data_IF_604308382863
#
_entry.id   IF_604308382863
#
_cell.length_a   1.000
_cell.length_b   1.000
_cell.length_c   1.000
_cell.angle_alpha   90.00
_cell.angle_beta   90.00
_cell.angle_gamma   90.00
#
_symmetry.space_group_name_H-M   'P 1'
#
loop_
_entity.id
_entity.type
_entity.pdbx_description
1 polymer ?
#
# COMPACT_ATOMS: atom_id res chain seq x y z
N UNK A 1 16.26 -47.98 -25.11
CA UNK A 1 16.94 -46.76 -24.42
C UNK A 1 16.17 -45.79 -25.59
N UNK A 2 15.32 -44.56 -25.83
CA UNK A 2 15.53 -43.80 -27.02
C UNK A 2 14.05 -42.66 -25.79
N UNK A 3 14.59 -41.78 -25.64
CA UNK A 3 14.36 -40.62 -24.79
C UNK A 3 14.80 -39.61 -25.54
N UNK A 4 13.03 -39.16 -26.43
CA UNK A 4 12.76 -37.91 -26.73
C UNK A 4 12.80 -36.18 -26.10
N UNK A 5 13.58 -35.98 -25.79
CA UNK A 5 14.14 -34.55 -25.36
C UNK A 5 14.10 -33.28 -26.68
N UNK A 6 12.58 -32.65 -26.11
CA UNK A 6 12.70 -31.49 -26.78
C UNK A 6 11.69 -31.48 -28.11
N UNK A 7 11.21 -30.62 -28.34
CA UNK A 7 10.48 -29.07 -28.84
C UNK A 7 9.38 -28.28 -28.18
N UNK A 8 10.23 -27.42 -27.47
CA UNK A 8 9.47 -26.19 -26.73
C UNK A 8 8.13 -25.60 -27.37
N UNK A 9 7.40 -25.97 -27.55
CA UNK A 9 6.15 -24.68 -27.84
C UNK A 9 6.10 -24.23 -26.49
N UNK A 10 6.88 -23.35 -26.00
CA UNK A 10 6.19 -22.23 -25.19
C UNK A 10 5.19 -21.98 -26.36
N UNK A 11 4.17 -21.50 -25.56
CA UNK A 11 2.77 -20.94 -26.18
C UNK A 11 3.29 -19.28 -25.75
N UNK A 12 3.92 -18.65 -26.26
CA UNK A 12 4.27 -17.07 -25.85
C UNK A 12 2.59 -16.41 -26.25
N UNK A 13 2.28 -16.86 -24.82
CA UNK A 13 0.97 -16.16 -24.57
C UNK A 13 1.26 -14.42 -24.42
N UNK A 14 1.07 -13.97 -25.59
CA UNK A 14 0.90 -12.64 -25.39
C UNK A 14 0.87 -11.79 -24.26
N UNK A 15 1.62 -11.36 -23.71
CA UNK A 15 1.28 -10.51 -22.22
C UNK A 15 1.27 -8.83 -22.62
N UNK A 16 0.32 -8.91 -23.31
CA UNK A 16 -0.64 -7.32 -23.19
C UNK A 16 -1.40 -7.55 -22.77
N UNK A 17 -1.68 -7.42 -21.56
CA UNK A 17 -2.56 -6.37 -20.55
C UNK A 17 -2.35 -5.65 -19.43
N UNK A 18 -1.23 -4.32 -19.61
CA UNK A 18 -1.50 -3.79 -18.60
C UNK A 18 -2.25 -3.28 -17.42
N UNK A 19 -2.41 -4.69 -16.59
CA UNK A 19 -2.90 -4.37 -15.05
C UNK A 19 -1.35 -3.89 -14.41
N UNK A 20 -2.07 -2.17 -14.13
CA UNK A 20 -1.34 -1.51 -13.36
C UNK A 20 -1.56 -2.14 -12.17
N UNK A 21 -0.30 -2.79 -11.49
CA UNK A 21 -0.66 -3.35 -10.08
C UNK A 21 -1.36 -2.24 -9.40
N UNK A 22 -2.47 -2.22 -9.06
CA UNK A 22 -2.57 -0.54 -8.19
C UNK A 22 -2.57 -0.87 -7.11
N UNK A 23 -1.29 -0.81 -6.63
CA UNK A 23 -0.80 -0.56 -5.12
C UNK A 23 -1.85 -0.32 -3.95
N UNK A 24 -2.02 -0.62 -3.25
CA UNK A 24 -2.93 0.23 -2.58
C UNK A 24 -2.30 1.51 -1.73
N UNK A 25 -3.11 2.74 -1.58
CA UNK A 25 -1.65 3.90 -1.62
C UNK A 25 -1.47 3.82 0.05
N UNK A 26 -2.58 3.10 1.03
CA UNK A 26 -2.05 2.88 2.08
C UNK A 26 -0.84 1.78 2.31
N UNK A 27 -0.94 0.93 1.47
CA UNK A 27 0.58 -0.35 2.04
C UNK A 27 1.40 0.96 1.16
N UNK A 28 1.65 1.05 -0.29
CA UNK A 28 2.54 1.90 -0.42
C UNK A 28 3.25 2.75 1.24
N UNK A 29 2.02 4.03 1.77
CA UNK A 29 2.20 4.66 2.73
C UNK A 29 3.38 3.78 3.78
N UNK A 30 2.44 2.79 4.22
CA UNK A 30 2.83 1.57 5.72
C UNK A 30 4.40 1.26 5.09
N UNK A 31 4.44 1.38 3.83
CA UNK A 31 5.89 0.51 3.38
C UNK A 31 7.11 1.88 3.52
N UNK A 32 6.91 3.03 2.93
CA UNK A 32 7.34 4.13 2.79
C UNK A 32 7.75 4.66 3.90
N UNK A 33 7.52 4.52 5.25
CA UNK A 33 7.67 4.94 6.75
C UNK A 33 7.84 3.80 7.86
N UNK A 34 8.36 2.63 6.75
CA UNK A 34 8.66 1.50 8.05
C UNK A 34 7.86 0.83 8.02
N UNK A 35 6.18 0.72 8.31
CA UNK A 35 5.34 0.20 9.08
C UNK A 35 4.65 -0.98 8.17
N UNK A 36 5.38 -1.54 7.20
CA UNK A 36 4.88 -2.77 6.74
C UNK A 36 4.54 -4.06 7.35
N UNK A 37 4.79 -4.15 8.57
CA UNK A 37 4.31 -5.18 9.38
C UNK A 37 2.48 -4.71 9.83
N UNK A 38 2.37 -3.84 9.74
CA UNK A 38 1.28 -3.24 9.76
C UNK A 38 0.39 -3.43 8.27
N UNK A 39 0.46 -3.43 7.38
CA UNK A 39 -0.24 -3.48 5.99
C UNK A 39 -1.94 -4.50 6.04
N UNK A 40 -1.41 -5.83 6.79
CA UNK A 40 -2.54 -6.37 7.10
C UNK A 40 -3.74 -6.07 8.01
N UNK A 41 -3.45 -5.50 8.81
CA UNK A 41 -4.28 -4.54 9.88
C UNK A 41 -4.87 -3.27 9.33
N UNK A 42 -4.36 -2.68 8.33
CA UNK A 42 -4.90 -1.64 7.77
C UNK A 42 -5.62 -1.62 6.98
N UNK A 43 -5.19 -2.73 6.11
CA UNK A 43 -6.03 -3.03 4.75
C UNK A 43 -7.49 -3.92 5.05
N UNK A 44 -7.41 -4.76 6.51
CA UNK A 44 -8.83 -5.57 7.33
C UNK A 44 -9.52 -4.75 7.56
N UNK A 45 -8.89 -3.62 8.43
CA UNK A 45 -9.71 -2.76 9.27
C UNK A 45 -10.48 -1.68 7.88
N UNK A 46 -10.15 -1.89 6.40
CA UNK A 46 -10.44 -0.73 5.11
C UNK A 46 -10.00 0.54 5.58
N UNK A 47 -8.87 0.89 6.28
CA UNK A 47 -8.49 1.72 6.45
C UNK A 47 -7.33 2.87 5.15
N UNK A 48 -8.38 3.79 4.62
CA UNK A 48 -7.92 4.45 3.68
C UNK A 48 -6.91 5.68 4.12
N UNK A 49 -6.33 6.53 3.06
CA UNK A 49 -5.81 7.33 2.80
C UNK A 49 -6.90 8.90 3.14
N UNK A 50 -8.06 8.82 3.54
CA UNK A 50 -8.78 9.69 3.62
C UNK A 50 -8.80 9.31 5.14
N UNK A 51 -9.23 7.90 5.65
CA UNK A 51 -9.65 7.46 7.14
C UNK A 51 -7.79 8.06 7.98
N UNK A 52 -6.92 7.38 7.38
CA UNK A 52 -5.66 7.64 7.90
C UNK A 52 -5.40 8.60 8.80
N UNK A 53 -5.52 9.82 8.16
CA UNK A 53 -5.15 11.47 9.15
C UNK A 53 -6.08 11.43 10.31
N UNK A 54 -7.18 10.68 10.48
CA UNK A 54 -8.26 10.88 11.51
C UNK A 54 -7.65 10.44 12.43
N UNK A 55 -7.31 8.83 12.42
CA UNK A 55 -6.66 8.08 13.51
C UNK A 55 -6.67 8.80 14.65
N UNK A 56 -6.40 8.51 15.86
CA UNK A 56 -6.74 8.66 16.84
C UNK A 56 -5.85 7.50 17.82
N UNK A 57 -4.77 8.12 18.77
CA UNK A 57 -4.12 6.63 19.69
C UNK A 57 -5.04 5.72 20.28
N UNK A 58 -6.15 6.47 20.52
CA UNK A 58 -7.62 4.83 20.89
C UNK A 58 -7.59 4.27 20.04
N UNK A 59 -7.95 4.75 18.58
CA UNK A 59 -8.94 4.35 17.16
C UNK A 59 -7.35 2.90 16.76
N UNK A 60 -6.05 3.31 17.00
CA UNK A 60 -4.80 2.45 16.47
C UNK A 60 -4.75 1.60 17.62
N UNK A 61 -4.89 1.68 18.90
CA UNK A 61 -4.92 0.28 19.92
C UNK A 61 -6.30 -0.33 19.99
N UNK A 62 -7.38 0.17 19.29
CA UNK A 62 -8.57 -0.52 18.98
C UNK A 62 -8.52 -1.33 17.47
N UNK A 63 -7.57 -0.92 16.99
CA UNK A 63 -7.26 -2.02 15.61
C UNK A 63 -5.83 -2.91 15.75
N UNK A 64 -5.47 -2.55 16.85
CA UNK A 64 -3.99 -3.96 17.54
C UNK A 64 -2.88 -3.06 17.06
N UNK A 65 -3.06 -1.74 16.94
CA UNK A 65 -1.49 -1.07 16.76
C UNK A 65 -0.94 -1.21 18.81
N UNK A 66 -0.17 -1.61 18.88
CA UNK A 66 0.33 -1.50 20.80
C UNK A 66 1.50 -0.95 21.04
N UNK A 67 2.60 -0.66 19.42
CA UNK A 67 3.50 -0.56 19.98
C UNK A 67 4.19 1.15 20.03
N UNK A 68 4.27 1.69 20.94
CA UNK A 68 4.59 3.11 20.84
C UNK A 68 5.43 3.53 20.16
N UNK A 69 6.05 2.81 19.53
CA UNK A 69 7.22 3.76 18.41
C UNK A 69 6.50 3.20 17.13
N UNK A 70 5.22 2.52 16.77
CA UNK A 70 4.74 2.39 15.58
C UNK A 70 3.64 3.52 15.49
N UNK A 71 3.15 3.56 16.81
CA UNK A 71 2.22 4.95 16.92
C UNK A 71 2.59 6.50 17.04
N UNK A 72 3.35 6.76 17.48
CA UNK A 72 4.23 7.55 16.99
C UNK A 72 4.90 7.72 15.79
N UNK A 73 4.55 6.98 15.26
CA UNK A 73 5.16 7.11 13.60
C UNK A 73 3.88 7.58 12.70
N UNK A 74 2.83 6.68 13.19
CA UNK A 74 2.04 6.86 12.64
C UNK A 74 1.56 8.38 12.96
N UNK A 75 0.97 8.79 14.11
CA UNK A 75 1.05 10.44 14.36
C UNK A 75 1.85 11.11 13.38
N UNK A 76 3.25 11.11 13.73
CA UNK A 76 3.76 11.59 13.05
C UNK A 76 4.13 11.89 11.55
N UNK A 77 3.41 11.08 10.78
CA UNK A 77 3.29 10.95 9.33
C UNK A 77 1.95 11.14 8.95
N UNK A 78 0.98 11.67 10.01
CA UNK A 78 -0.50 12.34 9.47
C UNK A 78 -0.10 13.56 9.52
N UNK A 79 0.76 14.46 10.14
CA UNK A 79 1.22 15.80 10.33
C UNK A 79 1.44 15.95 8.58
N UNK A 80 2.12 15.24 8.23
CA UNK A 80 3.11 15.37 6.62
C UNK A 80 1.60 15.12 5.63
N UNK A 81 1.10 14.45 5.73
CA UNK A 81 0.04 14.18 4.59
C UNK A 81 -1.53 15.30 4.71
N UNK A 82 -1.98 15.50 6.26
CA UNK A 82 -2.27 16.65 6.13
C UNK A 82 -2.12 17.98 5.35
N UNK A 83 -0.88 18.17 5.02
CA UNK A 83 -0.30 19.55 5.00
C UNK A 83 -0.06 19.39 3.48
N UNK A 84 0.16 18.45 2.89
CA UNK A 84 -0.20 18.47 1.38
C UNK A 84 -1.41 18.95 0.75
N UNK A 85 -1.52 19.96 0.33
CA UNK A 85 -2.78 20.58 -0.08
C UNK A 85 -2.64 19.62 -2.05
N UNK A 86 -4.03 19.23 -1.64
CA UNK A 86 -4.33 18.02 -3.72
C UNK A 86 -3.52 18.80 -4.18
N UNK A 87 -2.26 18.26 -4.68
CA UNK A 87 -2.02 18.98 -6.22
C UNK A 87 -2.96 19.03 -7.20
N UNK A 88 -3.53 20.14 -7.18
CA UNK A 88 -4.43 20.72 -8.43
C UNK A 88 -3.80 20.12 -9.70
N UNK A 89 -4.45 19.18 -10.04
CA UNK A 89 -4.26 18.74 -11.91
C UNK A 89 -5.25 19.55 -12.40
N UNK A 90 -4.46 20.66 -12.84
CA UNK A 90 -5.27 22.18 -13.52
C UNK A 90 -4.53 21.60 -14.55
N UNK A 91 -4.50 20.32 -15.46
CA UNK A 91 -4.55 20.05 -16.70
C UNK A 91 -4.71 21.57 -17.54
N UNK A 92 -4.05 23.15 -17.32
CA UNK A 92 -3.87 23.82 -18.52
C UNK A 92 -2.59 23.72 -19.29
N UNK A 93 -3.24 23.22 -20.67
CA UNK A 93 -2.24 23.26 -22.30
C UNK A 93 -2.55 22.55 -23.00
#
# INVERSE_FOLDING_TARGET
>A
MNNPFISTSRKMTTITDNEANIINPMTELLISIGLYHLVYIFNNQEIDMEVFPLLTTEDLHEIGVTHDNDINTIIDNQYNIAQEPYYNITREG
#
